data_IF_685071946925
#
_entry.id   IF_685071946925
#
_cell.length_a   1.000
_cell.length_b   1.000
_cell.length_c   1.000
_cell.angle_alpha   90.00
_cell.angle_beta   90.00
_cell.angle_gamma   90.00
#
_symmetry.space_group_name_H-M   'P 1'
#
loop_
_entity.id
_entity.type
_entity.pdbx_description
1 polymer ?
#
# COMPACT_ATOMS: atom_id res chain seq x y z
N UNK A 1 -42.52 -5.77 12.29
CA UNK A 1 -41.52 -6.12 12.89
C UNK A 1 -41.53 -7.53 12.16
N UNK A 2 -40.35 -7.47 11.52
CA UNK A 2 -39.91 -9.17 10.70
C UNK A 2 -39.49 -10.45 11.84
N UNK A 3 -40.47 -11.08 11.87
CA UNK A 3 -40.52 -12.78 12.41
C UNK A 3 -39.96 -13.01 12.68
N UNK A 4 -39.64 -13.36 14.53
CA UNK A 4 -38.21 -13.85 14.72
C UNK A 4 -37.50 -15.58 14.21
N UNK A 5 -38.60 -15.89 13.60
CA UNK A 5 -38.18 -16.94 12.46
C UNK A 5 -37.18 -17.01 10.99
N UNK A 6 -37.55 -15.67 10.79
CA UNK A 6 -35.98 -14.95 9.99
C UNK A 6 -35.08 -15.37 10.61
N UNK A 7 -34.96 -14.54 11.90
CA UNK A 7 -33.61 -14.63 12.83
C UNK A 7 -32.55 -15.73 12.66
N UNK A 8 -34.24 -17.08 13.24
CA UNK A 8 -33.31 -18.24 13.54
C UNK A 8 -32.87 -18.77 12.48
N UNK A 9 -33.30 -18.72 11.08
CA UNK A 9 -33.26 -19.26 9.82
C UNK A 9 -31.86 -19.30 9.74
N UNK A 10 -31.34 -17.59 9.59
CA UNK A 10 -30.21 -17.11 9.59
C UNK A 10 -28.87 -17.82 10.21
N UNK A 11 -29.58 -17.49 11.51
CA UNK A 11 -28.18 -18.46 12.91
C UNK A 11 -28.52 -19.67 12.52
N UNK A 12 -29.01 -20.36 11.72
CA UNK A 12 -28.70 -22.23 11.24
C UNK A 12 -28.22 -22.24 10.29
N UNK A 13 -27.77 -21.29 9.56
CA UNK A 13 -26.95 -21.21 8.46
C UNK A 13 -25.51 -20.94 8.64
N UNK A 14 -24.98 -20.23 9.82
CA UNK A 14 -24.21 -19.65 10.55
C UNK A 14 -23.45 -20.77 11.54
N UNK A 15 -23.36 -22.11 10.89
CA UNK A 15 -22.37 -23.39 11.80
C UNK A 15 -21.29 -22.61 12.57
N UNK A 16 -21.77 -23.33 14.07
CA UNK A 16 -20.86 -23.09 14.83
C UNK A 16 -19.32 -23.49 14.78
N UNK A 17 -18.52 -22.64 14.86
CA UNK A 17 -16.88 -23.18 14.82
C UNK A 17 -16.46 -24.18 15.08
N UNK A 18 -16.63 -25.44 14.75
CA UNK A 18 -16.05 -26.23 15.66
C UNK A 18 -14.96 -26.52 15.77
N UNK A 19 -14.63 -26.37 16.99
CA UNK A 19 -12.42 -26.73 17.39
C UNK A 19 -11.62 -27.33 16.74
N UNK A 20 -10.75 -26.72 15.39
CA UNK A 20 -9.78 -27.56 15.32
C UNK A 20 -8.65 -27.51 16.09
N UNK A 21 -8.67 -28.52 16.71
CA UNK A 21 -7.19 -28.91 17.99
C UNK A 21 -6.65 -30.48 17.00
N UNK A 22 -5.49 -29.79 16.54
CA UNK A 22 -4.46 -30.56 16.35
C UNK A 22 -3.92 -30.31 15.14
N UNK A 23 -2.51 -29.59 14.70
CA UNK A 23 -1.51 -30.36 14.44
C UNK A 23 -0.08 -29.08 14.44
N UNK A 24 1.07 -29.21 14.93
CA UNK A 24 2.15 -28.37 14.84
C UNK A 24 2.61 -28.98 13.83
N UNK A 25 2.15 -27.87 13.17
CA UNK A 25 3.40 -26.89 11.80
C UNK A 25 3.38 -25.36 12.08
N UNK A 26 4.65 -25.02 12.66
CA UNK A 26 4.72 -23.56 13.07
C UNK A 26 4.34 -23.50 11.15
N UNK A 27 3.09 -22.18 11.20
CA UNK A 27 3.47 -21.28 10.15
C UNK A 27 4.69 -20.57 9.99
N UNK A 28 5.59 -20.74 9.33
CA UNK A 28 6.72 -19.47 9.10
C UNK A 28 5.84 -18.19 8.71
N UNK A 29 6.33 -17.45 9.74
CA UNK A 29 5.57 -16.10 9.75
C UNK A 29 5.33 -15.48 8.53
N UNK A 30 4.21 -14.97 7.55
CA UNK A 30 4.12 -14.53 6.55
C UNK A 30 4.78 -13.11 6.57
N UNK A 31 5.57 -13.09 5.58
CA UNK A 31 6.18 -11.91 5.58
C UNK A 31 5.44 -10.60 5.01
N UNK A 32 5.30 -9.69 5.76
CA UNK A 32 4.78 -8.35 5.51
C UNK A 32 5.41 -7.17 4.77
N UNK A 33 4.66 -6.93 3.36
CA UNK A 33 5.18 -6.13 2.09
C UNK A 33 4.72 -5.12 1.67
N UNK A 34 5.53 -3.98 2.05
CA UNK A 34 4.97 -2.65 2.00
C UNK A 34 5.44 -2.45 0.15
N UNK A 35 4.83 -1.50 -0.18
CA UNK A 35 4.68 -0.89 -1.82
C UNK A 35 4.94 0.25 -1.51
N UNK A 36 6.30 0.80 -2.87
CA UNK A 36 6.37 1.77 -3.36
C UNK A 36 6.00 2.34 -5.12
N UNK A 37 5.50 3.54 -5.21
CA UNK A 37 5.26 3.67 -6.43
C UNK A 37 5.75 5.38 -6.64
N UNK A 38 6.65 5.08 -7.95
CA UNK A 38 7.27 6.54 -7.45
C UNK A 38 6.67 7.38 -9.22
N UNK A 39 6.14 8.66 -8.50
CA UNK A 39 5.22 9.30 -9.37
C UNK A 39 5.93 10.55 -9.48
N UNK A 40 6.72 11.06 -8.87
CA UNK A 40 7.94 11.92 -8.37
C UNK A 40 8.31 12.76 -9.69
N UNK A 41 7.52 13.04 -10.79
CA UNK A 41 8.32 13.44 -12.36
C UNK A 41 8.20 15.13 -11.82
N UNK A 42 9.15 15.74 -13.41
CA UNK A 42 9.33 16.94 -13.20
C UNK A 42 8.81 17.55 -14.26
N UNK A 43 8.54 18.99 -14.45
CA UNK A 43 7.90 19.84 -15.42
C UNK A 43 8.70 20.11 -16.56
N UNK A 44 10.07 19.79 -16.62
CA UNK A 44 10.65 20.03 -18.01
C UNK A 44 11.06 19.35 -18.70
N UNK A 45 10.82 18.22 -18.80
CA UNK A 45 10.56 17.40 -19.96
C UNK A 45 9.41 16.97 -21.02
N UNK A 46 9.47 17.60 -22.10
CA UNK A 46 8.50 17.16 -23.26
C UNK A 46 7.43 16.00 -23.10
N UNK A 47 8.54 14.65 -22.68
CA UNK A 47 7.79 13.30 -22.22
C UNK A 47 7.80 12.84 -20.83
N UNK A 48 6.99 13.49 -19.64
CA UNK A 48 7.27 13.47 -18.90
C UNK A 48 5.50 12.13 -18.65
N UNK A 49 5.93 10.61 -18.38
CA UNK A 49 4.91 10.30 -17.65
C UNK A 49 3.50 10.95 -17.15
N UNK A 50 2.22 11.46 -17.55
CA UNK A 50 1.39 11.61 -16.37
C UNK A 50 0.98 10.33 -15.77
N UNK A 51 0.91 10.50 -14.24
CA UNK A 51 0.32 9.72 -13.55
C UNK A 51 -1.27 9.38 -13.62
N UNK A 52 -1.85 10.24 -13.99
CA UNK A 52 -3.40 10.38 -13.66
C UNK A 52 -3.69 10.10 -15.42
N UNK A 53 -2.89 9.96 -16.34
CA UNK A 53 -3.13 9.45 -17.45
C UNK A 53 -4.52 8.28 -17.56
N UNK A 54 -4.78 8.34 -18.21
CA UNK A 54 -6.38 7.43 -18.06
C UNK A 54 -5.93 6.08 -19.12
N UNK A 55 -5.82 4.68 -18.54
CA UNK A 55 -5.34 3.57 -19.35
C UNK A 55 -7.28 2.50 -19.30
N UNK A 56 -8.26 2.97 -20.34
CA UNK A 56 -9.19 2.35 -19.77
C UNK A 56 -10.10 3.65 -19.24
N UNK A 57 -10.67 3.51 -18.00
CA UNK A 57 -11.16 4.36 -16.99
C UNK A 57 -10.67 4.98 -16.18
N UNK A 58 -9.52 4.21 -15.33
CA UNK A 58 -8.93 4.42 -14.72
C UNK A 58 -7.51 5.19 -14.85
N UNK A 59 -7.03 6.17 -13.89
CA UNK A 59 -5.50 6.57 -13.91
C UNK A 59 -4.54 5.34 -13.72
N UNK A 60 -3.41 5.42 -14.16
CA UNK A 60 -2.27 4.24 -14.04
C UNK A 60 -1.81 4.15 -12.89
N UNK A 61 -1.81 5.43 -12.23
CA UNK A 61 -1.06 5.17 -10.51
C UNK A 61 -2.03 4.70 -9.84
N UNK A 62 -3.64 4.91 -9.86
CA UNK A 62 -4.53 3.82 -9.83
C UNK A 62 -4.81 2.44 -9.85
N UNK A 63 -4.58 2.04 -11.33
CA UNK A 63 -3.84 0.56 -11.76
C UNK A 63 -3.12 -0.26 -10.71
N UNK A 64 -2.18 0.64 -10.21
CA UNK A 64 -1.02 -0.11 -9.74
C UNK A 64 -0.84 0.00 -8.00
N UNK A 65 -2.14 1.45 -7.53
CA UNK A 65 -2.61 0.91 -6.61
C UNK A 65 -3.77 -0.33 -6.11
N UNK A 66 -4.55 -0.53 -7.15
CA UNK A 66 -5.29 -1.94 -7.39
C UNK A 66 -4.65 -2.71 -6.85
N UNK A 67 -3.93 -3.06 -8.08
CA UNK A 67 -3.12 -4.09 -8.17
C UNK A 67 -2.40 -5.14 -6.73
N UNK A 68 -1.63 -3.52 -6.00
CA UNK A 68 -0.95 -4.16 -4.38
C UNK A 68 -2.29 -4.14 -3.74
N UNK A 69 -3.43 -3.59 -3.65
CA UNK A 69 -4.52 -3.99 -2.59
C UNK A 69 -4.65 -5.35 -2.80
N UNK A 70 -4.89 -5.22 -3.77
CA UNK A 70 -5.95 -6.97 -4.81
C UNK A 70 -4.73 -8.29 -3.98
N UNK A 71 -3.42 -7.91 -4.01
CA UNK A 71 -2.23 -9.28 -3.41
C UNK A 71 -2.28 -8.60 -1.93
N UNK A 72 -2.88 -7.62 -0.64
CA UNK A 72 -2.91 -7.35 -0.01
C UNK A 72 -1.39 -6.55 0.78
N UNK A 73 -0.58 -5.90 -0.12
CA UNK A 73 0.34 -5.02 0.04
C UNK A 73 -0.09 -3.97 0.99
N UNK A 74 0.88 -3.63 1.88
CA UNK A 74 0.51 -2.99 3.11
C UNK A 74 1.85 -2.29 3.99
N UNK A 75 2.40 -1.23 3.95
CA UNK A 75 1.58 0.25 3.62
C UNK A 75 1.60 0.16 2.15
N UNK A 76 1.19 0.99 1.50
CA UNK A 76 1.57 1.44 -0.02
C UNK A 76 1.73 3.12 -0.29
N UNK A 77 2.79 3.12 -0.40
CA UNK A 77 3.49 4.39 -0.18
C UNK A 77 3.70 5.03 -1.97
N UNK A 78 3.20 5.97 -2.27
CA UNK A 78 3.40 7.23 -3.26
C UNK A 78 4.45 8.10 -3.12
N UNK A 79 5.11 7.97 -4.25
CA UNK A 79 6.11 9.12 -4.46
C UNK A 79 5.80 10.06 -5.13
N UNK A 80 5.37 11.58 -4.40
CA UNK A 80 4.92 12.37 -5.54
C UNK A 80 6.11 13.96 -5.87
N UNK A 81 5.75 14.57 -6.44
CA UNK A 81 6.71 16.03 -6.86
C UNK A 81 6.10 16.46 -7.70
N UNK A 82 5.76 17.09 -9.11
CA UNK A 82 5.09 18.41 -9.75
C UNK A 82 3.86 18.23 -9.61
N UNK A 83 3.03 16.86 -9.52
CA UNK A 83 1.98 17.09 -9.71
C UNK A 83 0.77 16.15 -8.66
N UNK A 84 1.63 16.63 -7.30
CA UNK A 84 1.30 15.94 -5.93
C UNK A 84 -0.15 16.43 -5.59
N UNK A 85 -0.67 17.38 -6.25
CA UNK A 85 -2.17 18.00 -5.54
C UNK A 85 -2.98 17.11 -6.39
N UNK A 86 -2.67 17.09 -7.69
CA UNK A 86 -3.69 16.03 -7.90
C UNK A 86 -3.65 15.02 -7.96
N UNK A 87 -2.38 14.45 -7.70
CA UNK A 87 -2.04 12.93 -7.45
C UNK A 87 -3.15 12.26 -6.05
N UNK A 88 -3.02 13.50 -5.08
CA UNK A 88 -3.24 13.30 -3.45
C UNK A 88 -4.69 13.27 -3.83
N UNK A 89 -5.32 14.03 -4.56
CA UNK A 89 -7.12 14.35 -4.45
C UNK A 89 -7.61 12.71 -5.30
N UNK A 90 -7.02 12.38 -6.56
CA UNK A 90 -7.32 11.14 -6.70
C UNK A 90 -7.46 9.82 -6.29
N UNK A 91 -6.37 9.89 -5.20
CA UNK A 91 -6.12 8.95 -4.36
C UNK A 91 -6.45 8.85 -3.31
N UNK A 92 -7.25 9.65 -2.53
CA UNK A 92 -6.94 10.36 -1.46
C UNK A 92 -7.97 9.18 -0.47
N UNK A 93 -8.55 8.50 -0.90
CA UNK A 93 -9.19 7.51 -0.27
C UNK A 93 -9.48 5.90 -0.23
N UNK A 94 -7.75 5.86 -1.17
CA UNK A 94 -7.56 4.50 -1.04
C UNK A 94 -6.62 4.21 -0.39
N UNK A 95 -6.66 4.64 0.81
CA UNK A 95 -5.85 4.44 1.85
C UNK A 95 -3.78 4.24 1.66
N UNK A 96 -3.54 5.21 0.86
CA UNK A 96 -2.17 5.29 0.46
C UNK A 96 -1.68 6.61 1.32
N UNK A 97 -0.04 6.51 1.61
CA UNK A 97 0.79 7.07 1.71
C UNK A 97 1.42 7.89 1.19
N UNK A 98 1.49 9.24 1.03
CA UNK A 98 1.99 10.22 0.19
C UNK A 98 3.59 10.94 0.68
N UNK A 99 4.56 10.96 -0.12
CA UNK A 99 5.81 11.21 0.36
C UNK A 99 6.61 12.18 -0.50
N UNK A 100 6.25 13.46 -0.31
CA UNK A 100 6.94 14.70 -1.39
C UNK A 100 8.06 14.66 -1.68
N UNK A 101 8.64 14.46 -2.85
CA UNK A 101 10.33 15.01 -3.08
C UNK A 101 10.24 15.88 -3.61
N UNK A 102 11.00 16.99 -2.20
CA UNK A 102 10.86 18.91 -2.57
C UNK A 102 11.66 18.83 -3.91
N UNK A 103 12.60 18.39 -3.74
CA UNK A 103 13.53 18.20 -4.71
C UNK A 103 13.11 17.76 -6.73
N UNK A 104 11.89 17.52 -6.60
CA UNK A 104 11.64 16.54 -7.75
C UNK A 104 12.52 17.28 -8.77
N UNK A 105 12.68 18.73 -9.05
CA UNK A 105 12.88 19.32 -10.61
C UNK A 105 14.69 18.99 -10.65
N UNK A 106 15.54 18.77 -9.35
CA UNK A 106 16.83 18.44 -9.73
C UNK A 106 17.17 16.92 -9.43
N UNK A 107 16.14 16.51 -8.76
CA UNK A 107 16.33 14.80 -8.41
C UNK A 107 16.70 13.93 -9.35
N UNK A 108 16.77 12.70 -9.12
CA UNK A 108 16.68 11.47 -10.63
C UNK A 108 15.46 10.64 -9.19
N UNK A 109 14.97 9.53 -10.50
CA UNK A 109 14.11 8.59 -9.67
C UNK A 109 14.55 8.25 -8.52
N UNK A 110 15.72 7.39 -8.84
CA UNK A 110 16.47 6.88 -7.33
C UNK A 110 16.34 7.58 -5.88
N UNK A 111 16.35 8.76 -6.09
CA UNK A 111 15.99 9.61 -4.91
C UNK A 111 14.85 10.01 -4.48
N UNK A 112 13.51 9.87 -5.75
CA UNK A 112 12.60 9.36 -5.35
C UNK A 112 12.07 7.79 -4.69
N UNK A 113 13.26 7.09 -5.27
CA UNK A 113 13.06 5.43 -4.74
C UNK A 113 13.09 5.27 -3.14
N UNK A 114 14.95 6.28 -2.85
CA UNK A 114 15.54 6.02 -1.23
C UNK A 114 14.34 6.55 -0.57
N UNK A 115 13.77 7.87 -0.36
CA UNK A 115 12.52 8.35 0.30
C UNK A 115 11.62 7.56 0.86
N UNK A 116 11.27 6.36 -0.35
CA UNK A 116 10.59 5.34 -0.68
C UNK A 116 10.97 4.36 0.83
N UNK A 117 11.79 3.77 0.31
CA UNK A 117 12.43 3.27 0.91
C UNK A 117 13.04 3.39 2.62
N UNK A 118 13.83 4.52 2.52
CA UNK A 118 14.23 4.98 4.13
C UNK A 118 12.79 4.97 4.76
N UNK A 119 11.60 5.23 4.32
CA UNK A 119 10.48 5.33 5.06
C UNK A 119 9.94 3.64 5.46
N UNK A 120 9.84 2.80 4.28
CA UNK A 120 9.73 1.78 4.85
C UNK A 120 10.19 0.51 5.22
N UNK A 121 11.57 1.07 5.75
CA UNK A 121 12.66 0.19 6.31
C UNK A 121 12.48 -0.68 7.63
N UNK A 122 11.76 -0.14 8.45
CA UNK A 122 11.36 -0.61 9.97
C UNK A 122 10.00 -0.84 10.22
N UNK A 123 9.12 -0.98 8.63
CA UNK A 123 7.42 -1.27 8.56
C UNK A 123 7.40 -2.53 7.80
N UNK A 124 8.22 -2.88 7.54
CA UNK A 124 7.95 -4.02 6.73
C UNK A 124 9.19 -5.32 5.72
N UNK A 125 8.89 -6.15 6.00
CA UNK A 125 9.96 -6.94 5.80
C UNK A 125 10.67 -7.22 4.19
N UNK A 126 9.73 -7.03 3.39
CA UNK A 126 10.04 -6.42 2.30
C UNK A 126 9.24 -5.48 1.40
N UNK A 127 9.54 -5.23 0.18
CA UNK A 127 9.12 -3.69 -0.42
C UNK A 127 9.08 -4.55 -2.12
N UNK A 128 7.74 -4.05 -2.71
CA UNK A 128 7.86 -3.57 -3.64
C UNK A 128 8.10 -3.06 -4.76
N UNK A 129 8.80 -2.34 -5.66
CA UNK A 129 8.80 -1.21 -5.61
C UNK A 129 8.53 -1.14 -7.39
N UNK A 130 8.00 0.05 -7.77
CA UNK A 130 7.48 0.26 -8.95
C UNK A 130 7.74 1.55 -9.72
N UNK A 131 8.24 1.81 -10.54
CA UNK A 131 8.10 3.09 -10.88
C UNK A 131 6.74 3.21 -12.04
N UNK A 132 5.98 4.49 -12.03
CA UNK A 132 4.30 4.48 -12.16
C UNK A 132 4.52 4.57 -13.94
N UNK A 133 5.31 4.21 -14.41
CA UNK A 133 5.86 4.26 -15.91
C UNK A 133 5.34 2.81 -16.41
N UNK A 134 5.06 2.19 -15.59
CA UNK A 134 4.87 0.06 -15.86
C UNK A 134 3.78 0.23 -14.71
N UNK A 135 2.34 0.03 -15.80
CA UNK A 135 1.66 -0.23 -14.98
C UNK A 135 0.97 -1.60 -15.11
N UNK A 136 0.89 -2.47 -15.95
CA UNK A 136 0.34 -3.39 -16.79
C UNK A 136 0.41 -4.78 -15.87
N UNK A 137 1.48 -5.26 -15.05
CA UNK A 137 1.84 -6.20 -14.27
C UNK A 137 0.10 -6.90 -13.72
N UNK A 138 0.26 -8.18 -13.05
CA UNK A 138 -0.51 -8.67 -12.99
C UNK A 138 -0.89 -8.99 -11.16
N UNK A 139 -1.74 -9.10 -10.58
CA UNK A 139 -1.78 -9.32 -8.96
C UNK A 139 -1.26 -11.17 -8.92
N UNK A 140 -1.28 -11.96 -9.81
CA UNK A 140 -0.63 -12.93 -9.88
C UNK A 140 1.25 -12.76 -9.75
N UNK A 141 1.68 -12.08 -10.59
CA UNK A 141 3.08 -11.31 -10.97
C UNK A 141 3.64 -11.27 -9.40
N UNK A 142 2.92 -10.54 -8.78
CA UNK A 142 3.26 -9.74 -7.07
C UNK A 142 3.27 -10.73 -5.87
N UNK A 143 2.43 -11.94 -6.16
CA UNK A 143 1.93 -12.69 -5.23
C UNK A 143 2.98 -13.86 -5.43
N UNK A 144 3.29 -14.03 -7.19
CA UNK A 144 4.71 -14.90 -6.64
C UNK A 144 5.93 -14.62 -6.50
N UNK A 145 6.46 -13.09 -6.31
CA UNK A 145 7.42 -12.32 -5.84
C UNK A 145 7.09 -12.45 -4.29
N UNK A 146 6.21 -12.32 -3.84
CA UNK A 146 6.10 -12.10 -2.17
C UNK A 146 6.36 -13.49 -1.79
N UNK A 147 6.19 -14.72 -2.44
CA UNK A 147 5.93 -16.30 -2.42
C UNK A 147 7.53 -16.39 -2.03
N UNK A 148 7.92 -16.18 -3.23
CA UNK A 148 9.43 -16.78 -3.28
C UNK A 148 10.33 -16.88 -2.52
N UNK A 149 10.53 -15.94 -1.90
CA UNK A 149 11.62 -15.29 -0.74
C UNK A 149 13.08 -15.23 -0.78
N UNK A 150 13.16 -15.36 -1.89
CA UNK A 150 14.22 -14.64 -2.27
C UNK A 150 14.77 -12.87 -1.89
N UNK A 151 15.78 -12.21 -1.75
CA UNK A 151 16.13 -11.11 -1.01
C UNK A 151 16.39 -10.34 -1.88
N UNK A 152 15.95 -10.26 -3.53
CA UNK A 152 15.96 -9.50 -4.53
C UNK A 152 15.90 -10.28 -5.73
N UNK A 153 14.01 -9.67 -6.18
CA UNK A 153 13.35 -10.31 -7.20
C UNK A 153 13.10 -9.48 -8.69
N UNK A 154 13.39 -9.75 -9.79
CA UNK A 154 13.06 -9.11 -10.63
C UNK A 154 12.05 -10.57 -11.48
N UNK A 155 10.86 -9.83 -12.18
CA UNK A 155 10.29 -10.58 -12.88
C UNK A 155 11.01 -10.48 -14.67
N UNK A 156 10.67 -11.64 -14.68
CA UNK A 156 11.62 -11.89 -16.63
C UNK A 156 10.18 -12.65 -17.16
N UNK A 157 10.30 -11.59 -18.33
CA UNK A 157 8.80 -12.33 -19.99
C UNK A 157 9.69 -12.78 -20.63
N UNK A 158 9.67 -13.87 -21.44
CA UNK A 158 10.70 -14.34 -22.32
C UNK A 158 11.87 -13.66 -22.63
N UNK A 159 12.82 -14.09 -21.04
CA UNK A 159 14.23 -13.55 -21.36
C UNK A 159 14.54 -12.09 -20.94
N UNK A 160 13.28 -10.91 -20.93
CA UNK A 160 13.51 -9.66 -20.70
C UNK A 160 13.05 -9.20 -19.55
N UNK A 161 13.61 -8.56 -18.24
CA UNK A 161 13.67 -8.06 -17.20
C UNK A 161 12.74 -6.75 -17.24
N UNK A 162 11.28 -6.87 -16.44
CA UNK A 162 10.92 -5.58 -16.24
C UNK A 162 10.44 -5.37 -15.11
N UNK A 163 9.22 -4.70 -14.52
CA UNK A 163 8.89 -4.26 -12.91
C UNK A 163 7.91 -5.02 -13.02
N UNK A 164 7.19 -5.03 -11.71
CA UNK A 164 8.31 -4.98 -10.42
C UNK A 164 9.29 -4.87 -9.52
N UNK A 165 10.08 -4.71 -9.32
CA UNK A 165 11.20 -4.97 -8.04
C UNK A 165 11.00 -5.62 -6.91
N UNK A 166 11.19 -6.61 -6.48
CA UNK A 166 11.47 -7.25 -5.17
C UNK A 166 12.79 -6.89 -4.37
N UNK A 167 12.58 -6.48 -3.13
CA UNK A 167 13.66 -6.25 -2.20
C UNK A 167 12.89 -6.15 -0.62
N UNK A 168 14.22 -7.36 -0.34
CA UNK A 168 14.31 -7.61 1.12
C UNK A 168 14.22 -6.15 1.95
N UNK A 169 14.23 -6.24 3.15
CA UNK A 169 14.09 -5.14 4.55
C UNK A 169 15.19 -4.79 4.28
N UNK A 170 16.10 -5.89 4.71
CA UNK A 170 17.76 -5.88 5.38
C UNK A 170 18.76 -5.54 4.39
N UNK A 171 18.30 -5.25 2.80
CA UNK A 171 19.30 -4.13 1.84
C UNK A 171 18.59 -3.11 1.72
N UNK A 172 17.63 -2.45 2.21
CA UNK A 172 17.92 -1.24 1.85
C UNK A 172 18.90 -0.38 2.74
N UNK A 173 19.29 -1.08 3.83
CA UNK A 173 20.88 0.32 4.34
C UNK A 173 21.81 0.33 3.37
N UNK A 174 21.67 -0.81 2.65
CA UNK A 174 23.31 -1.14 1.62
C UNK A 174 22.50 -0.35 0.67
N UNK A 175 21.45 -0.50 -0.10
CA UNK A 175 20.79 0.28 -1.10
C UNK A 175 20.84 2.13 -0.98
N UNK A 176 20.58 2.13 0.43
CA UNK A 176 20.20 3.71 0.74
C UNK A 176 21.67 4.40 0.60
N UNK A 177 22.77 3.47 1.04
CA UNK A 177 24.38 4.01 0.46
C UNK A 177 25.30 4.06 -0.85
N UNK A 178 24.39 3.38 -1.73
CA UNK A 178 25.15 3.87 -2.91
C UNK A 178 24.86 5.03 -3.60
N UNK A 179 26.22 5.55 -3.94
CA UNK A 179 26.07 6.94 -4.81
C UNK A 179 26.37 6.95 -6.04
N UNK A 180 26.55 5.74 -6.53
CA UNK A 180 26.88 5.87 -8.46
C UNK A 180 25.72 6.24 -9.20
N UNK A 181 26.04 6.37 -10.42
CA UNK A 181 25.40 6.90 -11.78
C UNK A 181 24.38 6.10 -11.84
N UNK A 182 24.28 4.84 -11.92
CA UNK A 182 22.99 3.76 -12.26
C UNK A 182 22.21 3.68 -11.75
N UNK A 183 21.65 4.47 -11.20
CA UNK A 183 20.73 4.25 -10.17
C UNK A 183 20.29 3.10 -9.48
N UNK A 184 18.77 2.84 -9.18
CA UNK A 184 18.23 1.72 -8.76
C UNK A 184 19.03 0.17 -9.19
N UNK A 185 18.72 0.48 -10.92
CA UNK A 185 20.19 -0.69 -11.43
C UNK A 185 21.75 -1.02 -10.26
N UNK A 186 22.55 0.04 -10.74
CA UNK A 186 23.36 0.00 -10.24
C UNK A 186 23.75 -0.58 -8.88
N UNK A 187 22.43 0.14 -7.55
CA UNK A 187 22.39 -0.37 -6.23
C UNK A 187 22.15 -1.56 -6.39
N UNK A 188 21.34 -2.51 -6.62
CA UNK A 188 21.35 -3.91 -6.70
C UNK A 188 22.62 -4.73 -7.30
N UNK A 189 23.14 -3.95 -8.05
CA UNK A 189 24.30 -4.96 -8.66
C UNK A 189 25.39 -4.61 -7.56
N UNK A 190 25.34 -3.33 -6.82
CA UNK A 190 26.51 -3.29 -6.00
C UNK A 190 26.14 -4.04 -4.48
N UNK A 191 24.97 -4.64 -4.67
CA UNK A 191 24.60 -5.31 -3.32
C UNK A 191 25.53 -6.79 -2.94
N UNK A 192 25.62 -7.06 -3.49
CA UNK A 192 26.47 -8.48 -3.78
C UNK A 192 26.12 -10.01 -4.03
N UNK A 193 24.63 -9.47 -3.67
CA UNK A 193 23.32 -10.44 -3.21
C UNK A 193 23.13 -10.85 -5.05
N UNK A 194 22.91 -12.56 -4.66
CA UNK A 194 22.04 -12.71 -6.11
C UNK A 194 21.07 -12.52 -6.23
N UNK A 195 20.72 -11.57 -7.59
CA UNK A 195 19.62 -11.08 -8.08
C UNK A 195 18.83 -12.63 -8.36
N UNK A 196 17.19 -12.97 -8.25
CA UNK A 196 16.83 -14.03 -8.88
C UNK A 196 15.58 -12.93 -9.70
N UNK A 197 16.19 -13.97 -11.04
CA UNK A 197 14.91 -13.38 -11.92
C UNK A 197 14.29 -14.29 -12.12
N UNK A 198 13.02 -14.16 -12.21
CA UNK A 198 11.88 -14.44 -12.25
C UNK A 198 10.93 -14.79 -13.48
N UNK A 199 11.05 -15.97 -14.34
CA UNK A 199 10.33 -16.10 -15.35
C UNK A 199 8.63 -16.26 -15.35
N UNK A 200 7.74 -15.40 -15.67
CA UNK A 200 6.50 -15.30 -15.52
C UNK A 200 6.00 -14.87 -17.04
N UNK A 201 4.73 -15.41 -16.91
CA UNK A 201 4.05 -15.52 -18.22
C UNK A 201 2.71 -13.98 -18.01
N UNK A 202 3.46 -13.01 -17.85
CA UNK A 202 3.27 -11.36 -17.75
C UNK A 202 3.75 -10.49 -18.74
N UNK A 203 3.59 -9.69 -20.05
CA UNK A 203 4.14 -9.35 -20.91
C UNK A 203 3.91 -7.74 -20.23
N UNK A 204 3.16 -7.95 -19.04
CA UNK A 204 2.85 -6.32 -18.48
C UNK A 204 4.18 -5.82 -17.94
N UNK A 205 4.79 -6.46 -17.43
CA UNK A 205 6.04 -6.19 -16.67
C UNK A 205 6.83 -5.38 -17.36
N UNK A 206 7.08 -5.12 -18.86
CA UNK A 206 7.64 -4.16 -19.75
C UNK A 206 7.76 -3.26 -20.13
N UNK A 207 5.98 -3.15 -20.56
CA UNK A 207 5.47 -1.50 -21.29
C UNK A 207 5.59 -0.64 -20.31
N UNK A 208 5.89 0.51 -21.02
CA UNK A 208 5.92 2.19 -20.23
C UNK A 208 4.34 2.44 -20.81
N UNK A 209 4.37 3.43 -20.55
CA UNK A 209 3.19 4.45 -20.77
C UNK A 209 3.41 5.29 -21.76
N UNK A 210 4.62 4.87 -22.92
CA UNK A 210 5.05 5.78 -23.98
C UNK A 210 4.59 5.04 -25.26
N UNK A 211 4.60 3.42 -25.13
CA UNK A 211 3.58 1.88 -25.84
C UNK A 211 2.19 2.01 -25.60
N UNK A 212 1.76 3.35 -25.52
CA UNK A 212 -0.12 3.23 -25.59
C UNK A 212 -0.82 1.98 -26.46
N UNK A 213 -0.29 1.75 -27.44
CA UNK A 213 -1.43 0.45 -28.70
C UNK A 213 -0.93 -0.54 -27.33
N UNK A 214 0.03 -0.91 -26.97
CA UNK A 214 0.66 -2.25 -26.26
C UNK A 214 -0.40 -2.12 -25.27
N UNK A 215 -0.61 -1.27 -24.42
CA UNK A 215 -1.08 -1.24 -23.16
C UNK A 215 -2.54 -0.84 -23.60
N UNK A 216 -3.33 -0.50 -24.40
CA UNK A 216 -4.51 -0.97 -24.79
C UNK A 216 -5.08 -2.37 -25.03
N UNK A 217 -4.13 -3.13 -25.34
CA UNK A 217 -3.80 -4.66 -26.05
C UNK A 217 -3.65 -5.40 -24.81
N UNK A 218 -2.97 -4.66 -23.86
CA UNK A 218 -3.33 -5.65 -22.68
C UNK A 218 -4.30 -5.43 -21.70
N UNK A 219 -4.72 -4.29 -21.88
CA UNK A 219 -5.64 -3.77 -20.76
C UNK A 219 -7.18 -4.77 -20.49
N UNK A 220 -7.89 -5.28 -21.54
CA UNK A 220 -8.78 -6.22 -21.55
C UNK A 220 -8.36 -7.41 -20.79
N UNK A 221 -6.92 -7.76 -20.84
CA UNK A 221 -6.59 -8.89 -19.84
C UNK A 221 -6.17 -8.58 -18.52
N UNK A 222 -5.54 -7.55 -18.55
CA UNK A 222 -5.47 -6.98 -17.04
C UNK A 222 -6.50 -6.55 -16.08
N UNK A 223 -7.38 -6.03 -17.18
CA UNK A 223 -8.50 -6.00 -15.95
C UNK A 223 -9.52 -7.14 -15.40
N UNK A 224 -9.21 -8.29 -16.14
CA UNK A 224 -9.63 -9.65 -15.66
C UNK A 224 -8.97 -9.86 -14.77
N UNK A 225 -7.84 -9.69 -14.86
CA UNK A 225 -6.77 -10.29 -13.34
C UNK A 225 -7.07 -9.62 -12.33
N UNK A 226 -7.18 -8.18 -12.53
CA UNK A 226 -7.88 -6.95 -11.29
C UNK A 226 -9.15 -6.74 -11.12
N UNK A 227 -9.98 -8.38 -11.32
CA UNK A 227 -11.64 -8.32 -10.87
C UNK A 227 -11.21 -8.97 -9.36
N UNK A 228 -11.67 -8.29 -8.67
CA UNK A 228 -11.64 -8.95 -7.10
C UNK A 228 -12.62 -8.19 -6.24
N UNK A 229 -12.71 -8.72 -5.50
CA UNK A 229 -13.83 -8.15 -4.21
C UNK A 229 -12.82 -7.21 -3.73
N UNK A 230 -13.85 -6.12 -3.80
CA UNK A 230 -13.65 -4.29 -2.82
C UNK A 230 -14.57 -4.71 -2.23
N UNK A 231 -13.97 -4.64 -0.11
CA UNK A 231 -14.78 -4.14 0.50
C UNK A 231 -14.31 -3.15 1.35
N UNK A 232 -15.00 -2.20 1.57
CA UNK A 232 -14.69 -0.76 2.68
C UNK A 232 -15.31 -0.86 4.09
N UNK A 233 -14.42 -1.10 4.91
CA UNK A 233 -14.87 -1.58 6.24
C UNK A 233 -14.48 -0.41 6.92
N UNK A 234 -15.55 0.36 7.59
CA UNK A 234 -15.47 1.16 8.67
C UNK A 234 -16.79 0.66 10.01
N UNK A 235 -16.57 1.83 10.51
CA UNK A 235 -17.22 1.44 12.42
C UNK A 235 -18.14 3.09 12.27
N UNK A 236 -19.44 2.63 12.65
CA UNK A 236 -20.32 3.86 12.62
C UNK A 236 -20.98 3.64 14.59
N UNK A 237 -21.63 4.74 14.81
CA UNK A 237 -23.14 4.09 15.37
C UNK A 237 -23.78 5.31 15.09
N UNK A 238 -24.31 6.56 16.06
CA UNK A 238 -25.23 7.44 15.00
C UNK A 238 -24.32 8.19 14.03
N UNK A 239 -22.89 8.12 13.77
CA UNK A 239 -22.40 8.72 12.48
C UNK A 239 -21.01 8.05 12.57
N UNK A 240 -20.87 8.10 11.53
CA UNK A 240 -19.40 7.27 10.80
C UNK A 240 -18.37 8.02 11.06
N UNK A 241 -17.63 6.85 12.65
CA UNK A 241 -16.47 7.64 13.26
C UNK A 241 -15.00 6.84 12.73
N UNK A 242 -15.23 6.24 12.42
CA UNK A 242 -13.97 5.10 12.18
C UNK A 242 -13.67 4.31 10.62
N UNK A 243 -12.55 5.02 9.65
CA UNK A 243 -12.82 4.54 8.22
C UNK A 243 -11.44 4.39 7.90
N UNK A 244 -10.77 4.07 6.36
CA UNK A 244 -9.55 3.41 6.35
C UNK A 244 -9.13 4.93 6.28
N UNK A 245 -9.42 5.83 6.44
CA UNK A 245 -8.44 7.28 6.81
C UNK A 245 -8.07 7.53 8.02
N UNK A 246 -9.18 7.40 8.90
CA UNK A 246 -8.97 7.55 10.44
C UNK A 246 -7.91 6.61 10.70
N UNK A 247 -7.66 5.12 10.44
CA UNK A 247 -7.01 4.19 10.67
C UNK A 247 -5.67 4.53 10.15
N UNK A 248 -5.45 5.02 9.07
CA UNK A 248 -4.31 5.43 8.29
C UNK A 248 -3.45 6.67 9.29
N UNK A 249 -4.36 7.81 9.76
CA UNK A 249 -3.85 8.45 10.64
C UNK A 249 -3.14 7.99 12.04
N UNK A 250 -3.97 7.27 12.54
CA UNK A 250 -3.28 6.52 13.83
C UNK A 250 -2.17 6.07 13.72
N UNK A 251 -1.48 4.70 12.68
CA UNK A 251 -0.98 4.23 12.30
C UNK A 251 0.56 4.79 12.04
N UNK A 252 -0.08 6.63 11.41
CA UNK A 252 0.75 7.20 10.85
C UNK A 252 1.68 7.94 12.11
N UNK A 253 0.42 8.53 13.25
CA UNK A 253 1.14 8.83 14.40
C UNK A 253 1.89 7.96 15.31
N UNK A 254 1.01 6.60 15.32
CA UNK A 254 2.54 5.49 16.01
C UNK A 254 3.58 5.59 15.74
N UNK A 255 3.99 5.61 14.15
CA UNK A 255 4.96 5.67 14.08
C UNK A 255 5.91 7.13 13.95
N UNK A 256 5.40 8.53 13.58
CA UNK A 256 5.82 9.95 13.86
C UNK A 256 5.88 10.21 15.06
N UNK A 257 5.04 10.21 15.66
CA UNK A 257 5.15 10.79 17.46
C UNK A 257 4.48 11.86 16.65
N UNK A 258 3.56 12.51 15.90
CA UNK A 258 3.29 13.96 15.42
C UNK A 258 2.03 13.95 14.78
N UNK A 259 1.09 14.34 15.02
CA UNK A 259 -0.23 14.87 14.23
C UNK A 259 -0.21 15.80 12.85
N UNK A 260 1.00 16.40 13.28
CA UNK A 260 1.32 17.13 12.02
C UNK A 260 2.11 16.78 10.88
N UNK A 261 3.01 15.63 11.42
CA UNK A 261 4.01 14.79 10.26
C UNK A 261 2.72 14.00 9.33
N UNK A 262 1.99 13.38 10.32
CA UNK A 262 1.00 12.17 10.09
C UNK A 262 0.03 12.77 8.84
N UNK A 263 -0.68 14.05 8.86
CA UNK A 263 -1.10 14.95 8.07
C UNK A 263 -1.20 15.28 6.84
N UNK A 264 0.74 15.22 6.58
CA UNK A 264 1.42 15.49 5.56
C UNK A 264 1.40 14.67 4.71
N UNK A 265 1.36 12.92 5.12
CA UNK A 265 1.57 11.52 4.66
C UNK A 265 0.19 11.57 3.76
N UNK A 266 -1.00 12.18 4.37
CA UNK A 266 -2.25 11.45 3.81
C UNK A 266 -3.45 12.44 3.31
N UNK A 267 -2.77 13.56 2.82
CA UNK A 267 -3.49 14.49 2.58
C UNK A 267 -4.75 15.29 3.14
N UNK A 268 -4.16 15.41 4.39
CA UNK A 268 -5.11 15.93 5.25
C UNK A 268 -4.86 17.36 6.09
N UNK A 269 -5.80 17.34 6.41
CA UNK A 269 -5.35 19.10 6.90
C UNK A 269 -5.24 18.73 8.21
N UNK A 270 -4.44 19.49 9.29
CA UNK A 270 -4.07 19.35 10.61
C UNK A 270 -5.16 19.50 11.16
N UNK A 271 -6.67 20.76 10.75
CA UNK A 271 -7.89 20.69 11.69
C UNK A 271 -8.98 19.86 11.97
N UNK A 272 -8.93 19.09 10.25
CA UNK A 272 -9.46 18.13 9.80
C UNK A 272 -9.74 16.46 10.85
N UNK A 273 -7.39 16.47 10.87
CA UNK A 273 -7.43 15.09 11.69
C UNK A 273 -7.64 15.53 13.12
N UNK A 274 -7.52 16.68 13.62
CA UNK A 274 -8.13 16.63 15.06
C UNK A 274 -9.42 16.39 15.27
N UNK A 275 -10.57 16.76 13.96
CA UNK A 275 -12.23 16.74 14.17
C UNK A 275 -12.10 15.10 14.26
N UNK A 276 -11.52 14.43 13.52
CA UNK A 276 -11.73 12.82 13.55
C UNK A 276 -11.06 12.61 14.68
N UNK A 277 -10.34 12.79 15.15
CA UNK A 277 -9.59 12.51 16.37
C UNK A 277 -10.62 12.66 17.80
N UNK A 278 -11.07 13.50 17.77
CA UNK A 278 -12.04 14.45 18.75
C UNK A 278 -13.20 13.13 18.32
N UNK A 279 -14.00 13.07 17.00
CA UNK A 279 -15.37 12.62 17.86
C UNK A 279 -14.95 11.23 17.57
N UNK A 280 -13.58 10.21 17.13
CA UNK A 280 -13.31 9.14 17.42
C UNK A 280 -13.55 8.67 19.10
N UNK A 281 -12.71 9.72 19.86
CA UNK A 281 -12.45 9.62 21.41
C UNK A 281 -14.36 10.15 21.70
N UNK A 282 -15.10 10.86 21.13
CA UNK A 282 -16.30 10.98 21.99
C UNK A 282 -16.93 9.72 21.43
N UNK A 283 -16.52 9.02 20.62
CA UNK A 283 -18.06 7.87 20.22
C UNK A 283 -17.37 6.53 21.11
N UNK A 284 -15.90 6.35 21.05
CA UNK A 284 -15.33 5.40 22.28
C UNK A 284 -15.34 5.68 23.71
N UNK A 285 -15.55 6.71 24.28
CA UNK A 285 -15.88 7.23 25.50
C UNK A 285 -14.20 7.23 25.81
N UNK A 286 -13.54 6.96 25.39
CA UNK A 286 -11.89 7.16 26.03
C UNK A 286 -10.97 8.11 25.15
N UNK A 287 -9.86 7.92 25.70
CA UNK A 287 -8.46 8.72 24.74
C UNK A 287 -8.14 7.96 23.96
N UNK A 288 -7.94 8.05 22.86
CA UNK A 288 -7.15 7.34 21.43
C UNK A 288 -5.40 7.81 21.62
N UNK A 289 -5.10 9.74 21.46
CA UNK A 289 -4.29 9.86 21.40
C UNK A 289 -4.24 10.78 23.06
N UNK A 290 -2.77 10.81 23.08
CA UNK A 290 -1.90 11.72 24.40
C UNK A 290 -1.15 12.87 23.90
N UNK A 291 -1.28 14.20 24.50
CA UNK A 291 -0.04 14.80 23.54
C UNK A 291 0.92 14.82 25.07
N UNK A 292 2.22 15.17 24.64
CA UNK A 292 3.26 15.81 25.24
C UNK A 292 3.77 16.52 25.01
N UNK A 293 3.70 17.47 25.97
CA UNK A 293 3.88 19.00 25.47
C UNK A 293 5.77 18.81 25.51
N UNK A 294 6.09 19.36 24.25
CA UNK A 294 7.80 19.72 24.28
C UNK A 294 7.34 21.17 23.59
N UNK A 295 9.37 21.74 23.46
CA UNK A 295 9.39 22.91 23.64
C UNK A 295 10.07 23.69 21.74
N UNK A 296 10.80 24.20 21.64
CA UNK A 296 11.10 24.29 20.42
C UNK A 296 10.70 23.53 18.81
N UNK A 297 10.47 22.15 19.19
CA UNK A 297 10.22 21.13 17.87
C UNK A 297 8.76 21.09 18.01
N UNK A 298 7.74 21.60 18.95
CA UNK A 298 6.95 21.08 18.95
C UNK A 298 5.91 19.81 19.92
N UNK A 299 4.72 20.05 20.72
CA UNK A 299 4.37 19.16 21.13
C UNK A 299 4.22 17.47 20.42
N UNK A 300 4.60 16.61 21.09
CA UNK A 300 4.73 15.17 20.92
C UNK A 300 3.24 14.09 21.25
N UNK A 301 2.52 13.53 19.95
CA UNK A 301 1.28 12.71 20.13
C UNK A 301 1.98 11.75 19.51
N UNK A 302 1.23 10.89 20.77
CA UNK A 302 1.23 9.04 20.84
C UNK A 302 -0.37 8.24 20.82
N UNK A 303 -0.13 7.01 20.73
CA UNK A 303 -1.73 6.69 20.70
C UNK A 303 -1.47 6.15 22.45
N UNK A 304 -2.88 6.27 23.07
CA UNK A 304 -2.84 5.73 24.18
C UNK A 304 -2.63 4.70 23.96
N UNK A 305 -2.43 3.19 25.31
CA UNK A 305 -2.57 2.06 24.93
C UNK A 305 -3.99 1.32 24.76
N UNK A 306 -5.23 2.51 24.93
CA UNK A 306 -6.25 1.88 24.45
C UNK A 306 -6.59 1.72 22.89
N UNK A 307 -6.14 3.08 22.62
CA UNK A 307 -5.83 3.47 21.06
C UNK A 307 -5.55 2.37 20.18
N UNK A 308 -3.94 1.99 20.84
CA UNK A 308 -2.86 0.92 20.36
C UNK A 308 -4.36 -0.15 20.25
N UNK A 309 -4.48 -0.73 21.00
CA UNK A 309 -5.10 -1.91 21.50
C UNK A 309 -6.58 -1.97 20.05
N UNK A 310 -7.25 -0.51 20.22
CA UNK A 310 -8.50 -0.31 19.18
C UNK A 310 -8.16 -0.58 17.67
N UNK A 311 -6.78 0.05 17.12
CA UNK A 311 -6.30 -0.18 15.82
C UNK A 311 -6.18 -1.55 15.69
N UNK A 312 -5.13 -2.38 16.88
CA UNK A 312 -5.06 -3.92 16.11
C UNK A 312 -5.86 -4.81 16.05
N UNK A 313 -7.06 -4.04 17.03
CA UNK A 313 -8.83 -4.80 17.00
C UNK A 313 -8.83 -4.72 15.44
N UNK A 314 -9.56 -3.25 15.06
CA UNK A 314 -9.56 -3.19 13.71
C UNK A 314 -8.90 -3.90 12.35
N UNK A 315 -7.75 -3.55 12.90
CA UNK A 315 -6.56 -4.32 11.67
C UNK A 315 -7.13 -6.17 11.56
N UNK A 316 -7.24 -6.41 12.47
CA UNK A 316 -7.10 -7.89 12.51
C UNK A 316 -8.74 -8.39 12.01
N UNK A 317 -10.16 -7.71 12.39
CA UNK A 317 -11.21 -7.52 11.51
C UNK A 317 -11.10 -7.36 10.46
N UNK A 318 -10.72 -6.10 9.98
CA UNK A 318 -10.22 -5.61 8.61
C UNK A 318 -9.60 -6.88 7.70
N UNK A 319 -8.85 -7.85 8.34
CA UNK A 319 -8.37 -8.80 8.14
C UNK A 319 -8.99 -9.99 7.18
N UNK A 320 -9.35 -10.18 8.29
CA UNK A 320 -10.74 -11.42 8.83
C UNK A 320 -11.49 -10.98 7.71
N UNK A 321 -12.61 -9.94 7.27
CA UNK A 321 -13.57 -10.05 6.55
C UNK A 321 -12.83 -9.85 4.94
N UNK A 322 -11.44 -9.13 4.86
CA UNK A 322 -10.96 -9.32 3.34
C UNK A 322 -10.77 -10.68 3.24
N UNK A 323 -10.30 -11.62 4.18
CA UNK A 323 -10.20 -12.74 3.91
C UNK A 323 -11.51 -14.09 3.55
N UNK A 324 -12.22 -13.63 4.01
CA UNK A 324 -13.65 -14.08 4.21
C UNK A 324 -14.27 -13.48 2.46
N UNK A 325 -14.82 -12.46 2.30
CA UNK A 325 -15.07 -11.77 1.09
C UNK A 325 -13.92 -12.52 0.08
N UNK A 326 -12.79 -12.81 0.10
CA UNK A 326 -12.08 -13.12 -1.01
C UNK A 326 -12.16 -15.12 -1.50
N UNK A 327 -12.33 -15.28 -0.19
CA UNK A 327 -12.85 -17.00 -0.36
C UNK A 327 -14.11 -17.02 -1.03
N UNK A 328 -15.17 -16.25 -0.38
CA UNK A 328 -16.79 -16.25 -1.10
C UNK A 328 -16.87 -15.84 -2.32
N UNK A 329 -16.14 -14.84 -3.23
CA UNK A 329 -15.70 -14.14 -4.33
C UNK A 329 -15.46 -15.27 -4.66
N UNK A 330 -14.27 -15.46 -4.88
CA UNK A 330 -13.53 -16.92 -5.43
C UNK A 330 -15.20 -18.62 -5.76
N UNK A 331 -15.43 -18.64 -4.77
CA UNK A 331 -16.07 -19.45 -4.53
C UNK A 331 -18.16 -18.97 -5.52
N UNK A 332 -17.47 -17.97 -5.52
CA UNK A 332 -19.08 -17.37 -6.55
C UNK A 332 -18.82 -17.35 -7.70
N UNK A 333 -18.10 -16.83 -8.20
CA UNK A 333 -17.61 -16.38 -9.44
C UNK A 333 -15.99 -17.10 -9.96
#
# INVERSE_FOLDING_TARGET
MLSQSYIKKAAAKLGTPNALRGSDMKEKGKKTTGGIIVAAGKQSARREPNPLLKIGSISVIKRIVLTFQQVGISPIVVITGYNAEEIEHDLADYGVIFLRNENYGSSQMFDSAKIGLGFLQDKSDQVIFNPVTIPMFTPETIQRMMECGAAVISPSYHGKSGHPLLISAELIPRIMQYNGTMGMRGAIDNLGSVRHWMDIEDEGILHDMDDIERLDQLLKKHNQHILHPFVRISIEKESLFFNSKTKLLLLLIQHTHSVRSACRHIALSYSKAWKMLNLLEQELGYAVVERKHGGSNGGKTYLTQEGAVFLEKFQQFEENVRQYAKAEFNRLF
#
